data_IF_435094855150
#
_entry.id   IF_435094855150
#
_cell.length_a   1.000
_cell.length_b   1.000
_cell.length_c   1.000
_cell.angle_alpha   90.00
_cell.angle_beta   90.00
_cell.angle_gamma   90.00
#
_symmetry.space_group_name_H-M   'P 1'
#
loop_
_entity.id
_entity.type
_entity.pdbx_description
1 polymer ?
#
# COMPACT_ATOMS: atom_id res chain seq x y z
N UNK A 1 17.96 -18.50 -2.01
CA UNK A 1 18.08 -18.23 -2.32
C UNK A 1 16.91 -18.05 -2.60
N UNK A 2 16.66 -18.05 -3.16
CA UNK A 2 16.19 -17.88 -3.50
C UNK A 2 14.95 -18.72 -2.62
N UNK A 3 15.33 -19.52 -2.15
CA UNK A 3 13.74 -19.76 -1.95
C UNK A 3 13.73 -18.89 -0.73
N UNK A 4 14.07 -18.11 -0.42
CA UNK A 4 13.36 -17.34 0.72
C UNK A 4 12.40 -17.10 1.01
N UNK A 5 12.06 -17.09 2.15
CA UNK A 5 10.97 -16.93 2.40
C UNK A 5 9.43 -16.07 1.79
N UNK A 6 10.23 -14.92 1.88
CA UNK A 6 9.34 -14.31 1.32
C UNK A 6 9.33 -13.87 -0.48
N UNK A 7 9.80 -14.55 -1.18
CA UNK A 7 10.29 -14.66 -2.65
C UNK A 7 8.90 -16.24 -2.53
N UNK A 8 8.99 -16.95 -1.86
CA UNK A 8 8.03 -18.21 -1.32
C UNK A 8 6.48 -17.62 -1.83
N UNK A 9 6.88 -16.72 -0.81
CA UNK A 9 5.29 -15.49 0.00
C UNK A 9 4.68 -15.24 -1.37
N UNK A 10 5.36 -14.14 -2.51
CA UNK A 10 5.06 -13.66 -3.24
C UNK A 10 5.12 -14.22 -4.56
N UNK A 11 5.46 -15.45 -4.80
CA UNK A 11 4.84 -16.38 -5.78
C UNK A 11 3.46 -16.79 -5.09
N UNK A 12 3.64 -17.44 -4.28
CA UNK A 12 1.92 -17.86 -3.46
C UNK A 12 0.96 -16.93 -4.07
N UNK A 13 1.30 -15.66 -4.06
CA UNK A 13 0.38 -14.40 -4.50
C UNK A 13 0.12 -14.53 -5.47
N UNK A 14 0.91 -14.50 -6.85
CA UNK A 14 0.54 -14.69 -8.37
C UNK A 14 0.35 -15.56 -8.52
N UNK A 15 0.14 -16.82 -7.65
CA UNK A 15 -0.58 -18.01 -8.09
C UNK A 15 -1.67 -17.89 -7.73
N UNK A 16 -2.12 -17.42 -6.72
CA UNK A 16 -3.83 -17.48 -5.76
C UNK A 16 -4.16 -16.14 -6.79
N UNK A 17 -3.55 -15.49 -7.07
CA UNK A 17 -4.21 -14.54 -8.46
C UNK A 17 -5.02 -13.02 -7.73
N UNK A 18 -5.23 -12.36 -8.67
CA UNK A 18 -5.77 -10.92 -8.25
C UNK A 18 -6.83 -10.98 -7.10
N UNK A 19 -7.63 -11.63 -6.43
CA UNK A 19 -8.62 -11.88 -5.50
C UNK A 19 -7.79 -11.68 -4.35
N UNK A 20 -6.91 -12.90 -4.38
CA UNK A 20 -6.21 -13.19 -2.59
C UNK A 20 -5.56 -11.84 -2.76
N UNK A 21 -4.76 -11.08 -3.69
CA UNK A 21 -3.50 -10.03 -3.62
C UNK A 21 -4.77 -9.03 -2.92
N UNK A 22 -6.24 -8.86 -3.80
CA UNK A 22 -6.86 -7.66 -2.79
C UNK A 22 -7.18 -7.82 -1.55
N UNK A 23 -7.49 -9.48 -1.51
CA UNK A 23 -7.75 -9.51 0.26
C UNK A 23 -7.03 -9.01 1.07
N UNK A 24 -5.74 -9.36 0.76
CA UNK A 24 -4.65 -9.23 1.83
C UNK A 24 -4.19 -7.78 1.64
N UNK A 25 -4.42 -6.76 0.62
CA UNK A 25 -4.61 -5.50 0.63
C UNK A 25 -5.29 -4.95 1.73
N UNK A 26 -6.42 -5.54 1.27
CA UNK A 26 -7.62 -4.84 2.48
C UNK A 26 -7.36 -5.41 3.90
N UNK A 27 -7.14 -6.44 4.35
CA UNK A 27 -6.33 -6.88 5.27
C UNK A 27 -5.49 -6.35 6.38
N UNK A 28 -4.50 -5.78 5.39
CA UNK A 28 -3.51 -5.27 5.93
C UNK A 28 -3.69 -3.26 6.28
N UNK A 29 -4.77 -2.97 5.15
CA UNK A 29 -5.45 -1.49 5.76
C UNK A 29 -5.83 -1.52 7.25
N UNK A 30 -6.55 -2.93 7.25
CA UNK A 30 -7.35 -3.22 8.51
C UNK A 30 -6.42 -2.96 9.76
N UNK A 31 -5.10 -3.87 9.65
CA UNK A 31 -4.28 -3.73 10.38
C UNK A 31 -3.25 -2.61 10.85
N UNK A 32 -3.36 -1.86 9.76
CA UNK A 32 -2.72 -0.63 9.66
C UNK A 32 -3.66 0.62 10.69
N UNK A 33 -4.90 0.70 10.81
CA UNK A 33 -5.97 1.24 11.40
C UNK A 33 -5.56 0.72 12.80
N UNK A 34 -6.12 -0.23 13.00
CA UNK A 34 -5.97 -0.85 14.91
C UNK A 34 -4.88 -0.66 15.15
N UNK A 35 -3.57 -0.75 14.89
CA UNK A 35 -2.08 -0.31 15.43
C UNK A 35 -2.32 1.17 15.38
N UNK A 36 -3.00 2.01 14.50
CA UNK A 36 -2.89 3.89 14.69
C UNK A 36 -4.32 3.91 15.94
N UNK A 37 -5.09 3.44 15.97
CA UNK A 37 -5.94 3.30 16.90
C UNK A 37 -5.58 3.17 18.53
N UNK A 38 -4.97 2.41 18.33
CA UNK A 38 -3.88 1.44 19.30
C UNK A 38 -2.71 2.68 19.98
N UNK A 39 -2.44 3.88 19.12
CA UNK A 39 -1.83 4.26 19.49
C UNK A 39 -0.38 3.85 19.53
N UNK A 40 -0.10 2.45 18.75
CA UNK A 40 1.31 2.02 19.02
C UNK A 40 1.93 2.19 18.23
N UNK A 41 2.87 2.78 17.54
CA UNK A 41 3.81 3.43 16.72
C UNK A 41 4.47 2.57 15.99
N UNK A 42 5.40 1.64 16.91
CA UNK A 42 6.16 0.61 16.12
C UNK A 42 5.09 -0.55 15.31
N UNK A 43 4.20 -0.55 16.05
CA UNK A 43 3.14 -1.68 15.25
C UNK A 43 2.35 -0.89 14.09
N UNK A 44 2.11 0.12 14.09
CA UNK A 44 1.81 0.75 12.79
C UNK A 44 2.80 0.84 11.96
N UNK A 45 4.13 1.10 12.17
CA UNK A 45 4.93 1.02 11.32
C UNK A 45 5.20 0.23 10.61
N UNK A 46 5.19 -1.11 11.33
CA UNK A 46 5.38 -2.40 10.95
C UNK A 46 4.05 -2.52 10.00
N UNK A 47 3.01 -2.05 10.38
CA UNK A 47 1.61 -2.55 8.92
C UNK A 47 1.67 -1.77 7.74
N UNK A 48 2.26 -0.83 8.21
CA UNK A 48 2.29 0.37 6.92
C UNK A 48 3.16 -0.64 6.23
N UNK A 49 4.49 -0.82 6.68
CA UNK A 49 5.51 -1.60 5.42
C UNK A 49 4.38 -2.86 4.95
N UNK A 50 4.11 -3.64 6.18
CA UNK A 50 3.54 -4.74 5.89
C UNK A 50 2.42 -4.52 4.24
N UNK A 51 1.50 -3.25 4.56
CA UNK A 51 0.47 -2.42 3.68
C UNK A 51 1.22 -2.54 2.10
N UNK A 52 2.18 -1.51 2.23
CA UNK A 52 3.29 -1.12 1.34
C UNK A 52 3.87 -2.49 0.26
N UNK A 53 3.46 -3.66 0.69
CA UNK A 53 4.55 -4.80 0.22
C UNK A 53 3.19 -5.11 -0.54
N UNK A 54 2.43 -5.18 -0.10
CA UNK A 54 1.34 -5.74 -0.75
C UNK A 54 0.44 -5.58 -1.86
N UNK A 55 0.84 -3.70 -1.44
CA UNK A 55 0.23 -3.01 -2.74
C UNK A 55 1.06 -2.91 -3.54
N UNK A 56 2.46 -3.06 -3.59
CA UNK A 56 3.52 -3.22 -4.43
C UNK A 56 2.98 -4.67 -5.58
N UNK A 57 3.10 -5.59 -4.47
CA UNK A 57 2.64 -6.74 -5.54
C UNK A 57 1.19 -6.51 -6.20
N UNK A 58 0.19 -6.20 -5.72
CA UNK A 58 -1.00 -5.75 -6.59
C UNK A 58 -0.76 -4.66 -7.88
N UNK A 59 0.13 -3.57 -7.58
CA UNK A 59 1.22 -3.38 -8.92
C UNK A 59 1.17 -4.15 -9.89
N UNK A 60 2.12 -4.99 -9.45
CA UNK A 60 2.96 -5.57 -10.19
C UNK A 60 1.85 -6.44 -11.07
N UNK A 61 1.26 -6.87 -10.10
CA UNK A 61 -0.10 -7.98 -10.88
C UNK A 61 -0.91 -7.22 -12.12
N UNK A 62 -1.30 -5.64 -11.78
CA UNK A 62 -1.79 -5.15 -12.49
C UNK A 62 -1.11 -4.62 -13.74
N UNK A 63 0.18 -4.51 -13.70
CA UNK A 63 1.21 -3.87 -14.33
C UNK A 63 1.50 -2.40 -14.20
N UNK A 64 0.80 -1.77 -13.07
CA UNK A 64 1.47 -0.53 -12.84
C UNK A 64 2.62 -0.43 -12.24
N UNK A 65 3.26 0.93 -12.43
CA UNK A 65 4.81 0.98 -12.02
C UNK A 65 4.85 1.72 -11.07
N UNK A 66 5.69 2.30 -10.30
CA UNK A 66 5.97 2.93 -9.20
C UNK A 66 5.71 4.44 -9.90
N UNK A 67 6.81 4.44 -11.20
CA UNK A 67 6.02 5.82 -12.09
C UNK A 67 5.09 6.56 -11.75
N UNK A 68 4.05 5.35 -12.75
CA UNK A 68 2.86 6.09 -12.72
C UNK A 68 1.65 6.30 -11.38
N UNK A 69 2.19 5.92 -10.30
CA UNK A 69 1.71 6.23 -9.24
C UNK A 69 2.27 7.61 -9.02
N UNK A 70 3.82 7.87 -8.97
CA UNK A 70 4.10 8.99 -8.70
C UNK A 70 4.03 9.93 -9.67
N UNK A 71 3.78 9.92 -11.21
CA UNK A 71 2.94 10.77 -11.74
C UNK A 71 1.35 11.30 -11.71
N UNK A 72 0.87 10.41 -10.83
CA UNK A 72 -0.48 10.32 -10.83
C UNK A 72 -0.19 11.65 -9.39
N UNK A 73 0.69 11.52 -8.39
CA UNK A 73 0.74 12.17 -7.56
C UNK A 73 0.95 13.15 -7.65
N UNK A 74 1.99 13.30 -9.01
CA UNK A 74 3.27 15.00 -9.31
C UNK A 74 1.51 16.00 -9.59
N UNK A 75 0.92 15.60 -10.67
CA UNK A 75 -0.59 15.90 -11.00
C UNK A 75 -1.21 16.50 -10.34
N UNK A 76 -1.58 15.75 -8.89
CA UNK A 76 -2.55 15.91 -8.03
C UNK A 76 -1.91 17.34 -7.32
N UNK A 77 -0.34 17.22 -7.37
CA UNK A 77 0.71 18.09 -6.13
C UNK A 77 0.25 19.83 -6.31
N UNK A 78 -0.20 19.88 -7.63
CA UNK A 78 -0.70 21.79 -8.18
C UNK A 78 -2.27 21.47 -7.97
N UNK A 79 -2.97 20.60 -8.07
CA UNK A 79 -4.20 20.59 -7.18
C UNK A 79 -4.60 20.94 -6.10
N UNK A 80 -3.37 19.74 -5.03
CA UNK A 80 -3.96 19.74 -3.64
C UNK A 80 -3.59 20.79 -3.30
N UNK A 81 -2.54 21.96 -4.04
CA UNK A 81 -1.57 22.64 -3.09
C UNK A 81 -2.63 24.01 -2.54
N UNK A 82 -4.13 23.84 -3.71
CA UNK A 82 -5.27 24.58 -3.58
C UNK A 82 -6.32 24.01 -2.78
N UNK A 83 -6.65 22.69 -3.05
CA UNK A 83 -7.46 22.28 -2.35
C UNK A 83 -6.93 22.15 -0.72
N UNK A 84 -5.66 21.89 -0.35
CA UNK A 84 -5.21 22.24 1.11
C UNK A 84 -5.62 23.41 1.73
N UNK A 85 -5.11 24.20 0.84
CA UNK A 85 -5.31 25.96 1.91
C UNK A 85 -6.83 25.93 2.08
N UNK A 86 -8.15 25.29 1.32
CA UNK A 86 -9.23 25.48 1.41
C UNK A 86 -9.54 24.56 2.52
N UNK A 87 -8.90 23.43 2.58
CA UNK A 87 -9.68 22.22 3.59
C UNK A 87 -8.30 23.12 5.44
N UNK A 88 -7.57 23.46 4.90
CA UNK A 88 -6.83 24.02 6.18
C UNK A 88 -7.63 25.39 7.09
N UNK A 89 -8.62 25.92 5.80
CA UNK A 89 -9.23 27.05 6.57
C UNK A 89 -10.81 26.38 7.22
N UNK A 90 -11.14 24.75 6.78
CA UNK A 90 -12.63 25.06 7.36
C UNK A 90 -12.58 23.77 8.54
#
# INVERSE_FOLDING_TARGET
MAERPEGSYTTYLFDKGLDKILKKVGEECTEVIIGAKSNDKRETVYEIADLAYHVMVLMTQMGISVEDVHRELASRHVIDHKVKQEKMTS
#
